data_IF_327600220662
#
_entry.id   IF_327600220662
#
_cell.length_a   1.000
_cell.length_b   1.000
_cell.length_c   1.000
_cell.angle_alpha   90.00
_cell.angle_beta   90.00
_cell.angle_gamma   90.00
#
_symmetry.space_group_name_H-M   'P 1'
#
loop_
_entity.id
_entity.type
_entity.pdbx_description
1 polymer ?
#
# COMPACT_ATOMS: atom_id res chain seq x y z
N UNK A 1 -16.86 33.02 10.07
CA UNK A 1 -16.26 32.13 10.19
C UNK A 1 -16.50 30.71 9.57
N UNK A 2 -15.19 30.89 8.59
CA UNK A 2 -15.46 29.42 7.60
C UNK A 2 -15.14 28.42 7.87
N UNK A 3 -16.08 27.12 8.14
CA UNK A 3 -16.11 25.89 8.18
C UNK A 3 -14.88 25.64 6.91
N UNK A 4 -13.70 25.05 6.95
CA UNK A 4 -12.90 25.02 6.11
C UNK A 4 -12.70 23.01 6.37
N UNK A 5 -13.82 22.47 6.54
CA UNK A 5 -13.80 20.84 6.73
C UNK A 5 -12.22 20.72 5.18
N UNK A 6 -11.46 19.86 5.92
CA UNK A 6 -9.83 19.17 4.87
C UNK A 6 -10.79 18.66 4.07
N UNK A 7 -10.60 19.16 2.79
CA UNK A 7 -10.96 18.24 2.07
C UNK A 7 -10.32 16.74 1.80
N UNK A 8 -11.07 16.26 1.09
CA UNK A 8 -10.95 14.47 0.66
C UNK A 8 -9.20 14.02 0.37
N UNK A 9 -8.35 14.90 0.83
CA UNK A 9 -7.09 14.79 0.45
C UNK A 9 -5.96 13.39 1.05
N UNK A 10 -7.00 12.86 1.93
CA UNK A 10 -6.22 12.14 2.70
C UNK A 10 -5.46 11.11 1.81
N UNK A 11 -6.24 10.30 0.52
CA UNK A 11 -5.35 9.48 -0.09
C UNK A 11 -4.02 10.32 -1.26
N UNK A 12 -4.34 11.24 -1.41
CA UNK A 12 -2.83 11.68 -2.15
C UNK A 12 -1.76 11.32 -1.27
N UNK A 13 -1.76 10.08 -1.03
CA UNK A 13 -0.07 9.44 -0.14
C UNK A 13 0.26 8.99 -1.20
N UNK A 14 1.61 10.00 -1.56
CA UNK A 14 2.77 9.37 -2.47
C UNK A 14 3.76 8.16 -2.03
N UNK A 15 3.10 7.24 -1.95
CA UNK A 15 3.93 5.86 -1.56
C UNK A 15 5.47 5.47 -2.13
N UNK A 16 6.48 5.59 -1.53
CA UNK A 16 7.88 5.31 -2.43
C UNK A 16 8.10 3.91 -2.62
N UNK A 17 8.05 3.62 -1.55
CA UNK A 17 8.33 1.97 -1.74
C UNK A 17 7.49 1.30 -0.72
N UNK A 18 6.97 -0.01 -0.77
CA UNK A 18 5.84 -0.90 -0.38
C UNK A 18 7.25 -2.17 -0.15
N UNK A 19 7.64 -2.85 1.14
CA UNK A 19 7.54 -3.87 1.69
C UNK A 19 6.32 -5.16 1.72
N UNK A 20 6.14 -5.88 1.39
CA UNK A 20 5.49 -6.80 1.47
C UNK A 20 5.70 -8.39 1.74
N UNK A 21 4.97 -8.94 3.03
CA UNK A 21 5.99 -10.05 3.15
C UNK A 21 4.29 -11.06 3.44
N UNK A 22 4.43 -12.25 2.78
CA UNK A 22 3.54 -13.11 2.68
C UNK A 22 3.41 -14.38 2.64
N UNK A 23 2.75 -15.06 3.76
CA UNK A 23 2.30 -16.52 3.62
C UNK A 23 2.10 -17.31 2.40
N UNK A 24 2.11 -18.50 2.40
CA UNK A 24 1.87 -19.04 0.87
C UNK A 24 1.78 -19.01 -0.47
N UNK A 25 3.01 -17.99 -0.32
CA UNK A 25 3.13 -16.88 -1.75
C UNK A 25 2.76 -17.45 -2.54
N UNK A 26 3.31 -18.42 -3.20
CA UNK A 26 3.27 -19.49 -4.55
C UNK A 26 2.14 -19.21 -5.39
N UNK A 27 0.75 -19.70 -3.68
CA UNK A 27 -0.69 -19.71 -4.35
C UNK A 27 -1.25 -18.20 -4.46
N UNK A 28 -0.82 -17.59 -3.34
CA UNK A 28 -1.47 -16.30 -3.42
C UNK A 28 -1.03 -15.40 -3.73
N UNK A 29 0.14 -15.07 -4.24
CA UNK A 29 0.89 -14.26 -4.90
C UNK A 29 -0.53 -13.40 -6.10
N UNK A 30 -0.69 -13.83 -7.34
CA UNK A 30 -1.59 -13.81 -8.32
C UNK A 30 -2.71 -13.16 -7.75
N UNK A 31 -3.61 -13.60 -6.80
CA UNK A 31 -4.77 -12.89 -6.56
C UNK A 31 -5.01 -11.73 -5.43
N UNK A 32 -3.79 -11.68 -4.74
CA UNK A 32 -3.04 -10.52 -3.74
C UNK A 32 -2.68 -9.39 -4.98
N UNK A 33 -1.82 -9.64 -5.49
CA UNK A 33 -1.22 -9.08 -6.71
C UNK A 33 -2.60 -8.26 -7.58
N UNK A 34 -3.79 -8.68 -8.21
CA UNK A 34 -4.55 -8.44 -8.61
C UNK A 34 -5.75 -7.58 -7.65
N UNK A 35 -5.89 -7.88 -6.48
CA UNK A 35 -6.55 -6.63 -5.06
C UNK A 35 -5.81 -5.61 -5.38
N UNK A 36 -4.36 -5.89 -5.28
CA UNK A 36 -3.54 -4.76 -4.33
C UNK A 36 -3.44 -3.67 -5.49
N UNK A 37 -3.53 -4.05 -6.51
CA UNK A 37 -3.42 -2.62 -7.94
C UNK A 37 -4.62 -1.72 -7.73
N UNK A 38 -5.91 -2.34 -7.52
CA UNK A 38 -7.07 -1.56 -6.96
C UNK A 38 -7.33 -0.63 -6.26
N UNK A 39 -6.09 -0.48 -5.42
CA UNK A 39 -5.71 0.59 -4.59
C UNK A 39 -4.74 1.79 -5.09
N UNK A 40 -4.52 1.63 -6.62
CA UNK A 40 -3.39 2.52 -6.88
C UNK A 40 -4.39 2.95 -8.08
N UNK A 41 -4.15 4.03 -8.58
CA UNK A 41 -4.48 4.99 -9.92
C UNK A 41 -3.16 3.80 -11.12
N UNK A 42 -3.89 3.54 -11.96
CA UNK A 42 -2.80 3.57 -13.38
C UNK A 42 -1.71 4.07 -13.42
N UNK A 43 -1.68 5.12 -13.34
CA UNK A 43 -0.19 5.86 -12.97
C UNK A 43 0.86 6.28 -11.76
N UNK A 44 0.27 5.14 -11.22
CA UNK A 44 0.80 5.29 -9.92
C UNK A 44 1.64 3.91 -9.92
N UNK A 45 3.12 3.48 -10.00
CA UNK A 45 3.65 3.01 -10.19
C UNK A 45 4.86 3.07 -8.79
N UNK A 46 4.60 2.01 -7.95
CA UNK A 46 5.23 1.86 -6.60
C UNK A 46 6.44 1.10 -7.12
N UNK A 47 8.04 1.31 -5.96
CA UNK A 47 8.79 0.67 -5.69
C UNK A 47 8.41 -0.39 -4.87
N UNK A 48 8.55 -1.43 -5.37
CA UNK A 48 7.67 -2.84 -4.56
C UNK A 48 8.79 -3.93 -4.36
N UNK A 49 8.86 -4.88 -3.32
CA UNK A 49 9.61 -6.17 -3.05
C UNK A 49 8.23 -6.63 -1.85
N UNK A 50 8.55 -8.22 -2.57
CA UNK A 50 7.49 -8.95 -2.34
C UNK A 50 8.17 -10.34 -2.10
N UNK A 51 7.79 -10.82 -0.82
CA UNK A 51 8.90 -12.08 -0.11
C UNK A 51 7.84 -13.00 0.53
N UNK A 52 8.36 -14.39 0.04
CA UNK A 52 7.55 -15.40 0.68
C UNK A 52 7.92 -15.65 2.09
N UNK A 53 7.58 -15.52 3.14
CA UNK A 53 7.72 -16.38 4.32
C UNK A 53 6.55 -17.82 4.70
N UNK A 54 7.34 -18.04 5.91
CA UNK A 54 6.65 -19.77 7.09
C UNK A 54 5.41 -18.88 7.81
N UNK A 55 5.74 -17.96 8.29
CA UNK A 55 4.47 -17.64 9.45
C UNK A 55 4.60 -15.80 9.69
N UNK A 56 3.33 -15.52 9.97
CA UNK A 56 3.33 -14.02 10.34
C UNK A 56 2.77 -14.08 11.66
N UNK A 57 2.52 -13.35 12.12
CA UNK A 57 1.93 -12.84 13.49
C UNK A 57 0.80 -12.60 13.15
N UNK A 58 -0.62 -13.50 14.12
CA UNK A 58 -1.93 -13.21 14.26
C UNK A 58 -2.36 -14.08 13.19
N UNK A 59 -1.39 -15.12 12.29
CA UNK A 59 -1.86 -16.05 11.74
C UNK A 59 -2.35 -15.61 10.37
N UNK A 60 -1.58 -14.21 10.07
CA UNK A 60 -2.06 -13.11 8.80
C UNK A 60 -1.87 -14.04 7.45
N UNK A 61 -2.13 -13.58 6.29
CA UNK A 61 -1.78 -13.87 4.91
C UNK A 61 -0.83 -12.97 4.48
N UNK A 62 -0.86 -11.82 4.71
CA UNK A 62 0.11 -10.83 3.95
C UNK A 62 0.26 -9.53 5.40
N UNK A 63 1.69 -8.80 5.16
CA UNK A 63 1.87 -7.85 6.06
C UNK A 63 2.68 -6.77 4.99
N UNK A 64 1.92 -5.42 5.05
CA UNK A 64 2.05 -4.56 4.40
C UNK A 64 3.01 -3.57 4.83
N UNK A 65 4.67 -2.96 4.64
CA UNK A 65 4.93 -1.96 5.55
C UNK A 65 5.52 -0.97 4.16
N UNK A 66 4.44 -0.19 4.02
CA UNK A 66 4.37 0.95 3.43
C UNK A 66 5.96 2.33 3.86
N UNK A 67 6.30 2.69 3.09
CA UNK A 67 7.18 4.49 2.91
C UNK A 67 6.73 5.17 2.16
N UNK A 68 6.18 5.98 2.88
CA UNK A 68 4.83 6.91 2.36
C UNK A 68 5.50 8.91 2.54
N UNK A 69 5.74 9.89 1.57
CA UNK A 69 5.42 10.72 2.06
C UNK A 69 4.23 11.59 2.33
N UNK A 70 4.26 12.77 3.24
CA UNK A 70 3.08 13.53 3.42
C UNK A 70 3.23 14.90 2.25
N UNK A 71 1.78 14.87 1.73
CA UNK A 71 1.90 15.26 0.64
C UNK A 71 2.45 16.89 1.19
N UNK A 72 2.90 17.48 0.21
CA UNK A 72 3.37 19.09 0.85
C UNK A 72 1.97 19.86 0.34
N UNK A 73 1.73 21.01 1.02
CA UNK A 73 0.19 21.84 0.88
C UNK A 73 0.32 22.50 -0.22
N UNK A 74 1.34 22.76 -0.50
CA UNK A 74 1.40 23.81 -1.67
C UNK A 74 2.83 23.37 -2.50
N UNK A 75 2.38 22.82 -3.89
CA UNK A 75 3.45 22.54 -5.13
C UNK A 75 2.27 23.13 -6.42
#
# INVERSE_FOLDING_TARGET
MRSHLPSSHIFQQVFMRILQIMTAFACKYALFNDTDKRYFLASQIKARTTVGVTILAASAVVTIDPIARRPQENA
#
